data_IF_456591387908
#
_entry.id   IF_456591387908
#
_cell.length_a   1.000
_cell.length_b   1.000
_cell.length_c   1.000
_cell.angle_alpha   90.00
_cell.angle_beta   90.00
_cell.angle_gamma   90.00
#
_symmetry.space_group_name_H-M   'P 1'
#
loop_
_entity.id
_entity.type
_entity.pdbx_description
1 polymer ?
#
# COMPACT_ATOMS: atom_id res chain seq x y z
N UNK A 1 2.23 -32.69 -9.43
CA UNK A 1 1.63 -34.24 -9.04
C UNK A 1 0.44 -33.69 -8.18
N UNK A 2 -0.52 -34.11 -8.49
CA UNK A 2 -1.60 -33.98 -7.57
C UNK A 2 -2.04 -35.47 -6.81
N UNK A 3 -0.88 -35.54 -5.62
CA UNK A 3 -1.55 -37.08 -4.62
C UNK A 3 -0.89 -36.16 -3.12
N UNK A 4 -1.86 -37.11 -2.53
CA UNK A 4 -1.95 -36.63 -1.46
C UNK A 4 -1.12 -37.20 -0.23
N UNK A 5 -0.13 -37.45 -0.90
CA UNK A 5 1.76 -37.70 -0.42
C UNK A 5 2.60 -36.24 -0.29
N UNK A 6 2.21 -35.16 -1.14
CA UNK A 6 2.94 -34.15 -1.77
C UNK A 6 1.93 -33.08 -1.48
N UNK A 7 2.40 -32.13 -0.31
CA UNK A 7 2.06 -30.78 0.10
C UNK A 7 2.40 -29.90 -0.59
N UNK A 8 1.88 -28.51 -0.68
CA UNK A 8 2.17 -27.58 -1.25
C UNK A 8 3.38 -26.44 -0.47
N UNK A 9 3.47 -27.36 0.46
CA UNK A 9 4.87 -26.71 1.35
C UNK A 9 5.78 -27.59 0.98
N UNK A 10 6.04 -29.19 0.62
CA UNK A 10 6.87 -29.75 0.13
C UNK A 10 7.58 -29.16 -1.78
N UNK A 11 6.36 -27.95 -2.77
CA UNK A 11 6.78 -27.40 -3.28
C UNK A 11 7.49 -26.04 -2.86
N UNK A 12 7.27 -25.52 -1.71
CA UNK A 12 7.82 -24.62 -1.39
C UNK A 12 9.33 -24.94 -1.05
N UNK A 13 9.54 -26.01 0.03
CA UNK A 13 11.12 -26.53 0.05
C UNK A 13 11.61 -26.36 -0.87
N UNK A 14 11.16 -27.67 -2.16
CA UNK A 14 11.47 -27.79 -3.32
C UNK A 14 12.20 -26.69 -4.12
N UNK A 15 11.42 -25.60 -4.18
CA UNK A 15 11.85 -24.33 -5.00
C UNK A 15 12.77 -23.28 -3.93
N UNK A 16 12.47 -23.05 -2.97
CA UNK A 16 13.11 -21.65 -2.27
C UNK A 16 14.50 -22.84 -1.71
N UNK A 17 14.64 -24.08 -1.41
CA UNK A 17 16.25 -24.63 -0.97
C UNK A 17 16.50 -25.72 -2.21
N UNK A 18 16.02 -26.60 -2.74
CA UNK A 18 16.82 -27.47 -4.01
C UNK A 18 16.87 -26.90 -5.08
N UNK A 19 16.16 -26.23 -5.76
CA UNK A 19 16.57 -25.49 -7.28
C UNK A 19 17.34 -24.11 -6.54
N UNK A 20 17.13 -23.21 -5.35
CA UNK A 20 18.24 -22.03 -5.17
C UNK A 20 19.47 -22.55 -4.95
N UNK A 21 19.55 -24.00 -4.29
CA UNK A 21 21.34 -24.42 -3.95
C UNK A 21 21.41 -25.04 -5.61
N UNK A 22 20.71 -25.62 -6.19
CA UNK A 22 20.79 -26.56 -7.89
C UNK A 22 21.14 -25.72 -8.68
N UNK A 23 20.06 -25.14 -9.14
CA UNK A 23 19.95 -24.54 -10.23
C UNK A 23 19.88 -22.54 -9.77
N UNK A 24 20.91 -21.84 -9.06
CA UNK A 24 20.49 -20.47 -8.58
C UNK A 24 20.47 -19.50 -9.98
N UNK A 25 20.75 -19.86 -11.12
CA UNK A 25 20.51 -18.76 -12.05
C UNK A 25 19.48 -18.78 -12.98
N UNK A 26 18.42 -19.94 -12.45
CA UNK A 26 16.98 -19.69 -12.68
C UNK A 26 16.38 -18.47 -11.86
N UNK A 27 16.96 -18.21 -10.57
CA UNK A 27 16.16 -17.12 -9.93
C UNK A 27 16.87 -15.63 -10.20
N UNK A 28 17.91 -15.44 -11.39
CA UNK A 28 18.10 -14.33 -11.07
C UNK A 28 17.24 -13.35 -11.62
N UNK A 29 16.28 -13.43 -12.60
CA UNK A 29 15.24 -12.73 -12.89
C UNK A 29 14.23 -12.88 -12.64
N UNK A 30 13.92 -13.64 -11.51
CA UNK A 30 12.73 -13.99 -10.67
C UNK A 30 12.17 -12.90 -10.34
N UNK A 31 10.92 -12.38 -10.79
CA UNK A 31 9.60 -11.68 -10.27
C UNK A 31 9.34 -11.76 -8.75
N UNK A 32 8.56 -13.38 -8.96
CA UNK A 32 8.23 -13.25 -7.66
C UNK A 32 7.99 -15.25 -8.34
N UNK A 33 7.22 -16.31 -7.24
CA UNK A 33 7.08 -17.36 -7.18
C UNK A 33 6.03 -17.87 -7.25
N UNK A 34 5.35 -19.67 -7.81
CA UNK A 34 4.25 -20.01 -7.73
C UNK A 34 4.20 -21.11 -7.65
N UNK A 35 3.69 -21.61 -6.59
CA UNK A 35 3.66 -23.19 -6.03
C UNK A 35 2.34 -23.32 -5.66
N UNK A 36 2.01 -24.90 -5.88
CA UNK A 36 1.00 -25.61 -6.26
C UNK A 36 0.70 -27.23 -6.10
N UNK A 37 -0.51 -27.20 -5.13
CA UNK A 37 -0.52 -29.35 -5.13
C UNK A 37 -1.86 -29.40 -5.77
N UNK A 38 -2.34 -28.23 -6.81
CA UNK A 38 -3.24 -28.83 -8.13
C UNK A 38 -5.01 -28.00 -7.08
N UNK A 39 -4.77 -28.22 -5.94
CA UNK A 39 -5.73 -27.89 -5.19
C UNK A 39 -5.64 -25.84 -4.12
N UNK A 40 -4.52 -26.05 -3.90
CA UNK A 40 -4.10 -24.91 -3.22
C UNK A 40 -3.16 -24.39 -3.99
N UNK A 41 -3.19 -23.12 -4.33
CA UNK A 41 -1.82 -22.25 -5.35
C UNK A 41 -1.69 -21.00 -4.33
N UNK A 42 -0.72 -21.04 -4.33
CA UNK A 42 -0.18 -19.88 -3.46
C UNK A 42 1.15 -18.86 -4.25
N UNK A 43 1.24 -18.08 -4.27
CA UNK A 43 2.19 -16.75 -5.15
C UNK A 43 3.38 -16.06 -3.74
N UNK A 44 4.39 -15.87 -3.93
CA UNK A 44 5.37 -15.11 -2.83
C UNK A 44 6.86 -14.96 -4.03
N UNK A 45 7.45 -14.24 -2.71
CA UNK A 45 8.93 -13.94 -2.76
C UNK A 45 9.44 -14.92 -2.88
N UNK A 46 10.91 -14.96 -3.76
CA UNK A 46 11.58 -16.33 -3.57
C UNK A 46 12.13 -16.42 -2.19
N UNK A 47 12.63 -14.88 -1.61
CA UNK A 47 13.26 -14.37 -0.40
C UNK A 47 12.39 -14.93 0.88
N UNK A 48 11.07 -14.93 0.63
CA UNK A 48 9.99 -14.83 1.67
C UNK A 48 9.64 -16.43 2.29
N UNK A 49 9.49 -16.37 3.52
CA UNK A 49 8.95 -17.59 4.19
C UNK A 49 8.15 -18.00 4.03
N UNK A 50 7.42 -19.63 3.85
CA UNK A 50 6.15 -19.84 4.04
C UNK A 50 5.29 -19.02 3.97
N UNK A 51 4.90 -18.94 4.88
CA UNK A 51 3.47 -17.67 5.99
C UNK A 51 3.10 -16.66 4.52
N UNK A 52 3.93 -16.21 4.18
CA UNK A 52 4.18 -14.84 3.29
C UNK A 52 3.81 -15.10 1.67
N UNK A 53 3.89 -17.07 1.52
CA UNK A 53 2.95 -16.98 0.41
C UNK A 53 1.35 -17.03 0.28
N UNK A 54 0.76 -16.13 -0.54
CA UNK A 54 -0.26 -15.76 -0.41
C UNK A 54 -1.38 -16.60 -1.90
N UNK A 55 -2.22 -16.86 -1.26
CA UNK A 55 -3.42 -17.70 -2.79
C UNK A 55 -4.02 -16.13 -3.29
N UNK A 56 -4.27 -16.25 -4.23
CA UNK A 56 -4.73 -15.19 -5.39
C UNK A 56 -6.26 -15.68 -5.37
N UNK A 57 -7.05 -15.09 -4.29
CA UNK A 57 -8.33 -16.17 -4.55
C UNK A 57 -9.66 -15.38 -5.26
N UNK A 58 -9.37 -13.62 -5.62
CA UNK A 58 -10.77 -13.15 -6.33
C UNK A 58 -9.90 -12.79 -7.90
N UNK A 59 -11.05 -12.46 -8.93
CA UNK A 59 -10.76 -11.75 -9.72
C UNK A 59 -12.20 -10.89 -10.09
N UNK A 60 -12.11 -9.52 -10.53
CA UNK A 60 -12.43 -8.41 -10.42
C UNK A 60 -13.96 -8.62 -11.03
N UNK A 61 -14.97 -8.61 -10.29
CA UNK A 61 -16.56 -8.98 -10.77
C UNK A 61 -16.81 -10.22 -9.73
N UNK A 62 -16.04 -10.82 -9.51
CA UNK A 62 -16.56 -12.70 -8.92
C UNK A 62 -17.16 -11.64 -7.53
N UNK A 63 -18.19 -12.79 -7.47
CA UNK A 63 -18.80 -12.73 -6.24
C UNK A 63 -18.08 -13.44 -5.01
N UNK A 64 -17.42 -13.52 -4.06
CA UNK A 64 -16.91 -14.34 -2.97
C UNK A 64 -15.31 -14.59 -2.92
N UNK A 65 -14.78 -15.93 -2.68
CA UNK A 65 -13.36 -16.14 -2.89
C UNK A 65 -13.19 -17.47 -3.62
N UNK A 66 -12.14 -17.88 -4.30
CA UNK A 66 -12.22 -18.78 -4.97
C UNK A 66 -10.95 -19.59 -3.93
N UNK A 67 -11.58 -21.18 -4.01
CA UNK A 67 -11.12 -21.99 -2.66
C UNK A 67 -10.86 -23.83 -3.20
N UNK A 68 -10.02 -24.27 -3.12
CA UNK A 68 -9.88 -25.54 -3.49
C UNK A 68 -9.49 -25.45 -4.82
N UNK A 69 -10.13 -26.73 -5.70
CA UNK A 69 -9.80 -26.55 -7.43
C UNK A 69 -9.57 -25.25 -8.26
N UNK A 70 -10.80 -24.46 -7.72
CA UNK A 70 -10.53 -23.14 -8.39
C UNK A 70 -9.74 -22.14 -8.22
N UNK A 71 -8.71 -22.95 -7.05
CA UNK A 71 -7.51 -21.86 -6.82
C UNK A 71 -7.00 -21.32 -7.85
N UNK A 72 -6.15 -22.61 -8.61
CA UNK A 72 -5.08 -22.34 -9.71
C UNK A 72 -5.95 -21.50 -11.01
N UNK A 73 -7.18 -21.69 -11.61
CA UNK A 73 -7.82 -21.11 -12.68
C UNK A 73 -7.63 -19.34 -12.16
N UNK A 74 -7.90 -19.43 -10.54
CA UNK A 74 -8.42 -18.04 -10.26
C UNK A 74 -6.85 -17.26 -9.88
N UNK A 75 -5.99 -17.81 -10.08
CA UNK A 75 -4.67 -17.45 -9.79
C UNK A 75 -3.88 -16.86 -10.84
N UNK A 76 -4.03 -17.74 -12.23
CA UNK A 76 -3.76 -17.60 -13.58
C UNK A 76 -4.69 -16.62 -14.16
N UNK A 77 -5.78 -16.52 -14.60
CA UNK A 77 -6.97 -15.35 -14.45
C UNK A 77 -6.66 -14.34 -13.61
N UNK A 78 -6.69 -14.14 -12.26
CA UNK A 78 -6.35 -13.42 -11.56
C UNK A 78 -4.62 -12.69 -11.49
N UNK A 79 -3.95 -12.89 -10.89
CA UNK A 79 -2.82 -12.47 -10.94
C UNK A 79 -1.54 -12.64 -12.17
N UNK A 80 -1.55 -13.77 -12.79
CA UNK A 80 -1.04 -14.04 -14.08
C UNK A 80 -1.20 -13.98 -15.69
N UNK A 81 -2.79 -12.94 -15.30
CA UNK A 81 -3.68 -12.15 -16.64
C UNK A 81 -2.40 -11.19 -16.94
N UNK A 82 -2.20 -10.70 -18.62
CA UNK A 82 -1.11 -10.30 -19.09
C UNK A 82 -0.77 -8.74 -19.05
N UNK A 83 -1.76 -8.07 -18.62
CA UNK A 83 -2.28 -7.00 -18.36
C UNK A 83 -1.99 -6.40 -16.80
N UNK A 84 -2.63 -7.48 -15.91
CA UNK A 84 -2.02 -7.42 -14.19
C UNK A 84 -0.70 -8.19 -13.64
N UNK A 85 -0.22 -8.61 -14.90
CA UNK A 85 1.20 -9.57 -14.40
C UNK A 85 2.34 -8.59 -15.01
N UNK A 86 1.97 -7.51 -15.69
CA UNK A 86 3.03 -6.62 -15.90
C UNK A 86 2.84 -5.23 -15.18
N UNK A 87 1.43 -4.96 -14.75
CA UNK A 87 2.03 -4.43 -13.88
C UNK A 87 1.92 -4.74 -12.09
N UNK A 88 1.53 -5.72 -12.19
CA UNK A 88 1.97 -6.37 -10.81
C UNK A 88 4.16 -6.17 -10.79
N UNK A 89 4.41 -6.55 -11.82
CA UNK A 89 5.81 -6.40 -11.39
C UNK A 89 6.55 -5.04 -12.17
N UNK A 90 5.67 -3.98 -12.19
CA UNK A 90 6.12 -2.85 -12.38
C UNK A 90 5.82 -1.92 -11.00
N UNK A 91 4.92 -2.15 -10.32
CA UNK A 91 3.63 -1.36 -9.70
C UNK A 91 3.90 -1.91 -8.21
N UNK A 92 3.69 -3.16 -8.26
CA UNK A 92 2.94 -3.87 -6.82
C UNK A 92 4.64 -4.84 -6.44
N UNK A 93 5.56 -4.88 -6.83
CA UNK A 93 6.71 -5.60 -6.11
C UNK A 93 7.95 -4.61 -5.69
N UNK A 94 8.21 -4.47 -4.47
CA UNK A 94 9.07 -3.66 -3.47
C UNK A 94 10.49 -4.45 -3.43
N UNK A 95 11.06 -3.26 -3.09
CA UNK A 95 12.17 -3.92 -2.99
C UNK A 95 12.76 -3.10 -1.86
N UNK A 96 13.06 -3.14 -0.98
CA UNK A 96 13.79 -1.80 0.19
C UNK A 96 15.04 -1.18 -0.33
N UNK A 97 15.37 -0.23 -0.80
CA UNK A 97 16.18 0.24 -0.91
C UNK A 97 17.61 0.19 0.39
N UNK A 98 17.35 -0.29 1.46
CA UNK A 98 18.06 -0.72 2.49
C UNK A 98 17.48 -2.03 3.28
N UNK A 99 18.09 -2.80 3.04
CA UNK A 99 17.65 -4.38 4.04
C UNK A 99 18.57 -4.89 4.41
N UNK A 100 19.07 -4.94 5.59
CA UNK A 100 20.13 -6.19 6.27
C UNK A 100 19.89 -7.91 5.51
N UNK A 101 19.12 -7.97 5.17
CA UNK A 101 18.53 -9.44 4.64
C UNK A 101 17.83 -9.36 3.00
N UNK A 102 18.06 -10.43 2.02
CA UNK A 102 17.45 -10.16 0.55
C UNK A 102 15.83 -10.35 0.95
N UNK A 103 15.12 -9.09 0.85
CA UNK A 103 14.14 -9.39 1.20
C UNK A 103 13.11 -8.18 -0.49
N UNK A 104 12.20 -9.21 -0.42
CA UNK A 104 11.32 -8.48 -1.77
C UNK A 104 10.15 -9.20 -1.44
N UNK A 105 9.14 -7.92 -1.55
CA UNK A 105 7.86 -7.86 -0.92
C UNK A 105 6.80 -7.52 -2.32
N UNK A 106 5.93 -8.40 -2.55
CA UNK A 106 5.36 -9.23 -3.38
C UNK A 106 3.61 -8.72 -3.12
N UNK A 107 2.83 -7.96 -4.21
CA UNK A 107 1.43 -7.53 -3.05
C UNK A 107 0.48 -9.08 -2.97
N UNK A 108 -0.13 -8.79 -1.92
CA UNK A 108 -1.40 -10.17 -2.21
C UNK A 108 -2.53 -9.25 -2.98
N UNK A 109 -3.89 -10.12 -3.53
CA UNK A 109 -4.71 -9.78 -4.59
C UNK A 109 -6.08 -8.49 -3.55
N UNK A 110 -6.20 -8.54 -2.14
CA UNK A 110 -6.55 -7.12 -1.61
C UNK A 110 -5.92 -6.18 -1.54
N UNK A 111 -4.51 -5.79 -1.65
CA UNK A 111 -3.83 -4.68 -1.44
C UNK A 111 -3.73 -3.96 -3.06
N UNK A 112 -3.88 -5.32 -3.87
CA UNK A 112 -3.64 -4.54 -5.73
C UNK A 112 -4.69 -4.18 -5.95
N UNK A 113 -5.93 -4.55 -5.84
CA UNK A 113 -6.95 -3.83 -6.14
C UNK A 113 -7.75 -2.86 -5.38
N UNK A 114 -7.15 -2.78 -3.77
CA UNK A 114 -7.79 -1.63 -3.09
C UNK A 114 -6.59 -0.61 -3.55
N UNK A 115 -5.42 -0.76 -3.73
CA UNK A 115 -4.73 0.41 -4.19
C UNK A 115 -4.80 0.90 -5.96
N UNK A 116 -5.08 0.26 -6.56
CA UNK A 116 -6.02 0.28 -7.91
C UNK A 116 -7.01 0.90 -7.84
N UNK A 117 -8.35 0.79 -7.34
CA UNK A 117 -9.50 1.36 -7.27
C UNK A 117 -9.21 2.88 -6.28
N UNK A 118 -8.37 2.65 -5.38
CA UNK A 118 -7.93 4.18 -4.88
C UNK A 118 -7.51 5.09 -5.62
N UNK A 119 -6.74 4.65 -6.30
CA UNK A 119 -5.86 5.46 -7.39
C UNK A 119 -7.13 5.89 -8.73
N UNK A 120 -7.89 4.79 -8.98
CA UNK A 120 -8.63 5.25 -10.36
C UNK A 120 -9.69 6.70 -9.41
N UNK A 121 -10.31 5.91 -8.11
CA UNK A 121 -11.05 7.08 -7.53
C UNK A 121 -10.31 8.37 -7.61
N UNK A 122 -9.02 8.74 -7.11
CA UNK A 122 -8.44 9.85 -6.59
C UNK A 122 -8.42 10.43 -8.08
N UNK A 123 -8.16 9.82 -9.28
CA UNK A 123 -8.10 10.18 -10.61
C UNK A 123 -9.68 10.96 -10.81
N UNK A 124 -10.53 10.28 -10.79
CA UNK A 124 -11.82 10.79 -11.00
C UNK A 124 -12.66 12.37 -10.15
N UNK A 125 -12.11 12.11 -9.09
CA UNK A 125 -12.09 13.31 -8.03
C UNK A 125 -10.92 14.27 -7.57
N UNK A 126 -9.71 14.17 -8.47
CA UNK A 126 -9.20 15.38 -8.54
C UNK A 126 -10.23 16.87 -8.69
N UNK A 127 -9.58 17.75 -7.84
CA UNK A 127 -9.83 19.15 -8.06
C UNK A 127 -9.11 19.52 -9.34
N UNK A 128 -9.48 20.74 -9.94
CA UNK A 128 -10.50 21.13 -9.75
C UNK A 128 -12.14 20.51 -10.49
N UNK A 129 -12.04 19.74 -11.40
CA UNK A 129 -12.98 18.85 -12.08
C UNK A 129 -13.49 18.31 -10.77
N UNK A 130 -13.57 17.89 -9.58
CA UNK A 130 -13.94 16.39 -8.64
C UNK A 130 -14.34 17.29 -7.32
N UNK A 131 -14.59 16.38 -6.29
CA UNK A 131 -14.85 16.92 -5.32
C UNK A 131 -13.76 16.44 -4.20
N UNK A 132 -12.68 15.89 -4.56
CA UNK A 132 -11.03 16.05 -3.87
C UNK A 132 -11.30 14.87 -2.93
N UNK A 133 -12.60 14.10 -2.79
CA UNK A 133 -12.94 12.42 -2.04
C UNK A 133 -12.10 11.66 -2.72
N UNK A 134 -11.17 11.39 -2.69
CA UNK A 134 -10.12 10.02 -2.95
C UNK A 134 -10.88 8.42 -2.75
N UNK A 135 -11.32 8.20 -1.52
CA UNK A 135 -12.40 6.97 -0.92
C UNK A 135 -11.38 6.61 0.13
N UNK A 136 -12.26 5.54 0.44
CA UNK A 136 -11.84 5.04 1.74
C UNK A 136 -11.74 3.17 1.71
N UNK A 137 -10.45 3.11 2.07
CA UNK A 137 -9.94 1.30 1.91
C UNK A 137 -9.99 1.11 3.39
N UNK A 138 -11.34 -0.17 3.81
CA UNK A 138 -11.34 -0.96 5.04
C UNK A 138 -10.23 -2.47 5.02
N UNK A 139 -9.22 -2.34 5.90
CA UNK A 139 -9.05 -3.68 5.87
C UNK A 139 -8.48 -4.22 7.52
N UNK A 140 -8.89 -5.44 7.53
CA UNK A 140 -8.40 -6.26 9.50
C UNK A 140 -7.28 -5.53 9.58
N UNK A 141 -6.95 -5.71 10.92
CA UNK A 141 -5.48 -5.77 11.24
C UNK A 141 -4.71 -6.76 10.93
N UNK A 142 -3.47 -6.55 10.51
CA UNK A 142 -2.39 -7.32 9.78
C UNK A 142 -2.56 -7.92 8.37
N UNK A 143 -3.63 -7.38 7.72
CA UNK A 143 -4.06 -7.49 6.20
C UNK A 143 -3.09 -6.21 5.17
N UNK A 144 -1.73 -5.72 5.83
CA UNK A 144 -0.67 -5.38 5.27
C UNK A 144 -1.45 -3.75 4.71
N UNK A 145 -1.94 -3.47 5.66
CA UNK A 145 -2.18 -1.63 5.39
C UNK A 145 -1.41 -0.24 4.11
N UNK A 146 -0.39 -1.12 5.89
CA UNK A 146 0.95 -0.04 5.43
C UNK A 146 1.94 -0.27 4.23
N UNK A 147 1.58 -1.65 3.17
CA UNK A 147 2.04 -1.81 1.80
C UNK A 147 0.87 -1.34 0.84
N UNK A 148 -0.33 -1.22 1.09
CA UNK A 148 -1.65 -0.67 0.48
C UNK A 148 -1.43 0.22 0.19
N UNK A 149 -0.69 1.20 1.01
CA UNK A 149 -0.32 2.66 1.60
C UNK A 149 0.75 3.04 0.52
N UNK A 150 1.89 2.09 0.79
CA UNK A 150 3.08 2.34 -0.27
C UNK A 150 2.90 2.11 -1.86
N UNK A 151 2.30 1.04 -1.76
CA UNK A 151 1.99 0.67 -3.30
C UNK A 151 0.74 2.19 -4.54
N UNK A 152 0.05 2.48 -3.51
CA UNK A 152 -0.79 3.87 -3.62
C UNK A 152 -0.23 5.00 -4.01
N UNK A 153 1.16 5.03 -3.25
CA UNK A 153 2.19 6.07 -3.08
C UNK A 153 2.71 5.88 -4.60
N UNK A 154 3.10 4.88 -4.90
CA UNK A 154 4.15 4.59 -6.14
C UNK A 154 3.11 4.56 -7.52
N UNK A 155 1.64 3.99 -7.18
CA UNK A 155 1.08 4.62 -8.61
C UNK A 155 1.02 6.18 -8.53
N UNK A 156 0.52 6.81 -7.57
CA UNK A 156 0.74 7.99 -7.37
C UNK A 156 1.19 8.87 -8.46
N UNK A 157 2.82 8.56 -7.64
CA UNK A 157 3.85 9.27 -7.74
C UNK A 157 4.53 9.34 -9.30
N UNK A 158 4.38 7.73 -9.45
CA UNK A 158 4.35 7.25 -11.18
C UNK A 158 2.96 8.52 -12.46
N UNK A 159 2.15 8.76 -12.02
CA UNK A 159 0.95 8.89 -12.83
C UNK A 159 1.49 10.39 -13.72
N UNK A 160 1.02 10.51 -14.69
CA UNK A 160 1.45 11.08 -15.30
C UNK A 160 0.08 12.63 -15.53
N UNK A 161 -0.78 12.13 -14.89
CA UNK A 161 -2.21 12.75 -14.98
C UNK A 161 -2.57 13.77 -13.54
N UNK A 162 -1.20 13.13 -12.94
CA UNK A 162 -1.24 13.82 -11.21
C UNK A 162 -0.31 14.95 -11.33
N UNK A 163 0.64 14.73 -12.60
CA UNK A 163 2.00 15.77 -12.71
C UNK A 163 2.80 16.06 -11.30
N UNK A 164 3.74 14.69 -11.27
CA UNK A 164 4.34 14.54 -10.00
C UNK A 164 3.33 15.19 -8.61
N UNK A 165 2.56 14.77 -8.15
CA UNK A 165 1.66 14.92 -6.94
C UNK A 165 2.82 14.79 -5.19
N UNK A 166 2.23 16.03 -4.47
CA UNK A 166 2.74 15.93 -3.49
C UNK A 166 1.63 14.92 -2.34
N UNK A 167 2.40 13.88 -1.52
CA UNK A 167 1.78 12.69 -0.72
C UNK A 167 1.82 13.43 0.62
N UNK A 168 1.29 13.25 1.32
CA UNK A 168 1.09 13.75 2.99
C UNK A 168 0.51 12.42 3.51
N UNK A 169 1.14 11.94 4.00
CA UNK A 169 0.76 10.58 4.83
C UNK A 169 0.10 10.88 6.84
N UNK A 170 -0.80 10.53 6.99
CA UNK A 170 -1.29 11.33 8.40
C UNK A 170 -1.69 10.02 9.18
N UNK A 171 -1.29 10.09 10.19
CA UNK A 171 -1.48 8.74 11.34
C UNK A 171 -1.69 9.35 12.64
N UNK A 172 -2.37 8.33 13.28
CA UNK A 172 -3.11 8.82 14.72
C UNK A 172 -2.14 8.88 15.86
N UNK A 173 -1.16 7.38 15.43
CA UNK A 173 -0.18 7.72 16.46
C UNK A 173 1.38 7.55 16.42
N UNK A 174 2.56 8.30 17.59
CA UNK A 174 4.01 8.85 17.41
C UNK A 174 4.27 7.17 16.72
N UNK A 175 4.38 5.84 17.22
CA UNK A 175 4.73 4.50 17.36
C UNK A 175 4.46 4.33 15.68
N UNK A 176 3.30 4.39 15.34
CA UNK A 176 3.13 3.90 13.91
C UNK A 176 3.87 5.40 13.09
N UNK A 177 3.98 6.00 12.99
CA UNK A 177 4.73 6.97 12.68
C UNK A 177 6.24 6.58 12.43
N UNK A 178 6.64 6.50 13.68
CA UNK A 178 8.40 5.60 13.17
C UNK A 178 8.39 4.11 12.18
N UNK A 179 7.49 3.75 12.50
CA UNK A 179 7.57 2.22 11.49
C UNK A 179 6.88 2.67 10.03
N UNK A 180 5.93 3.43 9.51
CA UNK A 180 5.15 3.98 8.81
C UNK A 180 6.68 4.72 7.63
N UNK A 181 7.16 5.78 8.83
CA UNK A 181 8.30 6.34 8.28
C UNK A 181 9.42 5.93 7.90
N UNK A 182 9.89 4.73 8.46
CA UNK A 182 11.01 4.21 8.42
C UNK A 182 10.80 3.10 6.85
N UNK A 183 9.44 2.78 7.04
CA UNK A 183 9.13 1.82 5.38
C UNK A 183 8.92 2.72 4.35
N UNK A 184 8.52 3.90 4.38
CA UNK A 184 8.43 4.95 3.37
C UNK A 184 10.14 5.58 3.25
N UNK A 185 10.63 5.68 4.23
CA UNK A 185 12.30 6.34 3.87
C UNK A 185 13.07 5.01 3.20
N UNK A 186 12.67 3.81 3.75
CA UNK A 186 13.58 2.17 2.52
C UNK A 186 12.40 2.28 1.16
N UNK A 187 11.83 3.18 1.12
CA UNK A 187 11.16 3.20 -0.41
C UNK A 187 11.32 4.23 -1.54
N UNK A 188 12.23 5.16 -0.85
CA UNK A 188 12.48 6.28 -1.66
C UNK A 188 12.41 5.73 -3.99
N UNK A 189 13.40 5.06 -3.55
CA UNK A 189 13.84 4.45 -5.08
C UNK A 189 12.24 3.31 -5.47
N UNK A 190 11.86 2.94 -4.88
CA UNK A 190 10.49 2.37 -5.46
C UNK A 190 9.57 3.37 -5.93
N UNK A 191 9.36 4.25 -4.57
CA UNK A 191 8.04 5.54 -4.84
C UNK A 191 8.43 6.40 -6.00
N UNK A 192 9.87 6.41 -6.65
CA UNK A 192 10.22 7.36 -7.39
C UNK A 192 10.53 8.95 -7.15
N UNK A 193 10.75 9.15 -5.38
CA UNK A 193 10.69 10.27 -5.02
C UNK A 193 11.47 10.22 -4.38
N UNK A 194 12.88 10.77 -3.71
CA UNK A 194 13.72 11.02 -2.76
C UNK A 194 13.77 12.61 -1.36
N UNK A 195 12.36 12.44 -1.76
CA UNK A 195 12.18 13.31 -0.73
C UNK A 195 11.39 12.97 -0.17
N UNK A 196 11.03 12.33 1.11
CA UNK A 196 10.62 11.39 1.96
C UNK A 196 11.02 12.51 3.51
N UNK A 197 10.19 12.59 3.93
CA UNK A 197 10.45 13.30 5.35
C UNK A 197 9.16 13.18 6.48
N UNK A 198 9.22 13.74 7.50
CA UNK A 198 8.82 12.89 9.02
C UNK A 198 8.87 14.78 9.02
N UNK A 199 7.28 15.84 9.40
CA UNK A 199 7.15 16.52 9.52
C UNK A 199 7.22 17.10 11.28
N UNK A 200 7.97 17.53 11.58
CA UNK A 200 7.82 18.14 13.01
C UNK A 200 6.71 18.92 13.54
N UNK A 201 6.31 19.52 12.99
CA UNK A 201 4.98 20.50 13.25
C UNK A 201 3.97 20.92 12.10
N UNK A 202 2.82 21.54 12.27
CA UNK A 202 2.18 22.33 10.90
C UNK A 202 2.96 23.36 10.14
N UNK A 203 3.80 23.80 11.26
CA UNK A 203 4.19 25.14 10.71
C UNK A 203 5.33 24.76 9.75
N UNK A 204 6.09 23.85 9.76
CA UNK A 204 7.31 22.68 9.43
C UNK A 204 6.32 22.59 8.16
N UNK A 205 5.04 21.68 7.97
CA UNK A 205 4.58 21.01 6.60
C UNK A 205 4.42 22.23 6.28
N UNK A 206 3.75 23.43 6.82
CA UNK A 206 3.88 24.40 5.81
C UNK A 206 4.37 25.10 5.14
N UNK A 207 5.57 25.40 5.70
CA UNK A 207 7.18 25.84 5.01
C UNK A 207 7.63 24.70 4.06
N UNK A 208 7.02 23.70 3.69
CA UNK A 208 7.66 22.71 3.41
C UNK A 208 7.11 22.51 2.00
N UNK A 209 5.67 22.75 2.16
CA UNK A 209 4.94 22.89 0.71
C UNK A 209 5.01 24.44 0.51
N UNK A 210 5.27 25.63 0.94
CA UNK A 210 5.30 26.40 0.58
C UNK A 210 6.24 26.86 -0.65
N UNK A 211 5.95 27.34 -2.01
CA UNK A 211 6.93 27.51 -2.88
C UNK A 211 6.79 26.22 -3.74
N UNK A 212 6.76 24.76 -3.29
CA UNK A 212 6.54 24.10 -3.72
C UNK A 212 5.92 23.37 -4.81
N UNK A 213 6.82 23.12 -5.95
CA UNK A 213 5.45 23.04 -7.21
C UNK A 213 5.38 21.07 -7.35
N UNK A 214 6.03 20.27 -6.75
CA UNK A 214 6.04 19.02 -7.41
C UNK A 214 6.90 18.05 -6.70
N UNK A 215 6.03 16.94 -6.32
CA UNK A 215 6.75 15.34 -5.57
C UNK A 215 6.56 16.08 -4.18
N UNK A 216 7.14 15.14 -3.31
CA UNK A 216 7.53 15.05 -1.76
C UNK A 216 6.46 13.72 -1.52
N UNK A 217 7.60 13.47 -0.48
CA UNK A 217 6.11 12.81 0.63
C UNK A 217 6.54 12.83 2.01
N UNK A 218 5.37 13.39 2.54
CA UNK A 218 5.85 14.28 3.83
C UNK A 218 4.44 13.29 4.86
N UNK A 219 5.52 12.76 6.31
CA UNK A 219 4.65 12.18 7.27
C UNK A 219 4.48 12.99 8.10
N UNK A 220 3.31 12.86 8.84
CA UNK A 220 2.82 13.86 10.02
C UNK A 220 1.85 12.94 10.73
N UNK A 221 1.46 13.28 12.00
CA UNK A 221 0.55 13.41 13.02
C UNK A 221 -0.86 14.12 13.15
N UNK A 222 -1.89 13.57 13.55
CA UNK A 222 -3.26 14.36 13.06
C UNK A 222 -3.03 15.31 14.38
N UNK A 223 -2.17 14.91 15.87
CA UNK A 223 -2.57 15.76 16.98
C UNK A 223 -1.88 17.27 16.23
N UNK A 224 -0.88 17.31 15.17
CA UNK A 224 -0.43 18.63 15.03
C UNK A 224 -1.63 19.43 14.01
N UNK A 225 -2.16 18.85 14.18
CA UNK A 225 -3.41 20.46 13.13
C UNK A 225 -4.34 20.55 14.24
N UNK A 226 -4.19 20.78 15.40
CA UNK A 226 -5.27 20.95 16.48
C UNK A 226 -6.20 21.84 16.43
N UNK A 227 -5.23 23.02 16.09
CA UNK A 227 -5.55 24.60 16.55
C UNK A 227 -5.56 25.66 15.55
N UNK A 228 -5.56 25.68 13.93
CA UNK A 228 -5.46 26.56 13.00
C UNK A 228 -6.40 26.20 11.75
N UNK A 229 -7.08 26.95 11.19
CA UNK A 229 -8.41 26.78 9.89
C UNK A 229 -7.49 27.07 8.82
N UNK A 230 -6.21 27.96 9.00
CA UNK A 230 -5.43 28.14 7.26
C UNK A 230 -5.35 27.47 6.91
N UNK A 231 -5.44 27.43 5.35
CA UNK A 231 -5.62 27.17 4.67
C UNK A 231 -3.81 26.17 4.08
N UNK A 232 -3.05 25.48 4.03
CA UNK A 232 -1.74 24.94 3.75
C UNK A 232 -0.97 24.84 2.62
N UNK A 233 -1.97 25.07 1.60
CA UNK A 233 -1.60 25.02 0.58
C UNK A 233 -2.84 25.15 -0.68
N UNK A 234 -2.83 26.02 -1.86
CA UNK A 234 -3.80 25.70 -2.79
C UNK A 234 -3.67 24.95 -3.79
N UNK A 235 -2.67 24.50 -3.52
CA UNK A 235 -2.43 23.22 -5.20
C UNK A 235 -3.67 22.13 -4.73
N UNK A 236 -3.47 21.58 -5.89
CA UNK A 236 -4.61 20.88 -6.69
C UNK A 236 -4.25 19.24 -6.08
N UNK A 237 -2.74 19.56 -6.22
CA UNK A 237 -2.43 17.89 -6.40
C UNK A 237 -1.45 17.56 -5.29
N UNK A 238 -2.20 17.83 -4.67
CA UNK A 238 -1.57 17.35 -2.79
C UNK A 238 -2.65 16.20 -2.15
N UNK A 239 -2.29 15.17 -2.04
CA UNK A 239 -3.17 14.04 -1.61
C UNK A 239 -2.70 13.28 -0.33
N UNK A 240 -3.80 13.68 0.23
CA UNK A 240 -4.12 13.25 1.44
C UNK A 240 -4.26 11.69 1.70
N UNK A 241 -3.27 10.85 2.38
CA UNK A 241 -3.77 9.61 3.10
C UNK A 241 -3.50 9.85 4.09
N UNK A 242 -4.93 9.14 5.12
CA UNK A 242 -4.88 8.97 6.46
C UNK A 242 -4.90 7.52 6.88
N UNK A 243 -4.15 6.95 8.12
CA UNK A 243 -4.44 5.78 8.70
C UNK A 243 -5.26 6.03 9.64
N UNK A 244 -5.86 4.62 10.27
CA UNK A 244 -6.88 4.74 11.14
C UNK A 244 -8.14 6.19 11.21
N UNK A 245 -8.48 6.44 10.24
CA UNK A 245 -9.50 7.63 9.76
C UNK A 245 -10.57 7.87 10.31
N UNK A 246 -10.74 6.28 11.20
CA UNK A 246 -12.04 6.45 12.20
C UNK A 246 -11.77 6.79 13.10
N UNK A 247 -10.52 7.22 13.62
CA UNK A 247 -10.20 7.41 15.08
C UNK A 247 -10.43 9.72 14.99
N UNK A 248 -9.81 9.71 13.81
CA UNK A 248 -9.17 10.92 13.77
C UNK A 248 -10.03 11.99 12.72
N UNK A 249 -10.95 11.59 12.07
CA UNK A 249 -11.86 12.16 10.84
C UNK A 249 -13.89 12.18 11.30
N UNK A 250 -13.28 11.04 12.54
CA UNK A 250 -14.85 11.15 13.04
C UNK A 250 -15.10 12.33 14.01
N UNK A 251 -15.13 13.37 14.25
CA UNK A 251 -15.56 14.08 15.60
C UNK A 251 -16.49 13.91 16.12
N UNK A 252 -16.90 12.55 16.89
CA UNK A 252 -17.81 12.39 17.76
C UNK A 252 -18.19 13.00 18.88
N UNK A 253 -17.24 13.64 19.42
CA UNK A 253 -16.91 14.01 20.86
C UNK A 253 -17.08 15.84 20.78
N UNK A 254 -17.96 16.29 20.09
CA UNK A 254 -18.31 17.65 20.83
C UNK A 254 -18.66 17.78 21.90
N UNK A 255 -16.98 18.73 22.37
CA UNK A 255 -17.28 19.05 24.07
C UNK A 255 -18.29 19.98 23.86
N UNK A 256 -19.24 19.69 24.92
CA UNK A 256 -20.53 20.90 24.96
C UNK A 256 -19.81 21.20 26.46
N UNK A 257 -18.96 22.64 26.29
CA UNK A 257 -18.52 23.68 27.35
C UNK A 257 -20.41 24.41 27.99
N UNK A 258 -20.72 23.77 28.77
CA UNK A 258 -21.36 24.51 29.48
C UNK A 258 -20.61 25.84 30.58
N UNK A 259 -20.96 26.83 30.08
CA UNK A 259 -20.74 28.29 31.01
C UNK A 259 -21.91 28.13 31.60
N UNK A 260 -21.97 29.26 32.83
CA UNK A 260 -22.59 29.79 33.30
C UNK A 260 -23.68 31.10 32.98
N UNK A 261 -23.12 31.21 31.74
CA UNK A 261 -24.22 31.82 30.49
C UNK A 261 -25.03 31.33 29.50
N UNK A 262 -24.69 30.16 29.86
CA UNK A 262 -25.29 28.95 28.40
C UNK A 262 -24.82 27.94 27.81
N UNK A 263 -25.31 27.40 26.69
CA UNK A 263 -24.64 26.10 26.02
C UNK A 263 -24.24 26.95 24.98
N UNK A 264 -22.75 26.76 24.78
CA UNK A 264 -22.06 26.90 23.11
C UNK A 264 -22.20 25.79 22.78
N UNK A 265 -22.64 25.75 21.27
CA UNK A 265 -22.11 24.51 19.95
C UNK A 265 -21.03 24.80 19.92
#
# INVERSE_FOLDING_TARGET
>A
AINDEVTIHDAYVQLTTRYRRDIPELFKYNAFCVISDGVNSKAGSFFAPYEFYYAWRKIEGMQGEAVGIDSMLTLVKGMLNRGRIRDIIRNFIYLPDTSKKDEKIVCRYPQYYAARKLFQNILLHQKPGGDGKGGTYFGTTGCGKSFTMLFLARLLMKSKELSSPTIVLITDRTDLDDQLSSQFTNAKGFIGDYVVQSVASRDDLRAKLNGRKSGGVFLTTIQKFNEDTDTLTERTNVICISDEAHRSQINLDQKIKVTEEGVKK
#
